data_IF_259937742780
#
_entry.id   IF_259937742780
#
_cell.length_a   1.000
_cell.length_b   1.000
_cell.length_c   1.000
_cell.angle_alpha   90.00
_cell.angle_beta   90.00
_cell.angle_gamma   90.00
#
_symmetry.space_group_name_H-M   'P 1'
#
loop_
_entity.id
_entity.type
_entity.pdbx_description
1 polymer ?
#
# COMPACT_ATOMS: atom_id res chain seq x y z
N UNK A 1 13.85 7.30 5.13
CA UNK A 1 12.15 6.89 5.07
C UNK A 1 11.46 7.23 6.88
N UNK A 2 12.53 8.60 7.55
CA UNK A 2 12.26 8.59 8.46
C UNK A 2 11.11 10.33 8.46
N UNK A 3 11.58 11.23 7.32
CA UNK A 3 10.63 12.29 7.44
C UNK A 3 8.93 12.24 7.24
N UNK A 4 8.67 10.81 5.86
CA UNK A 4 7.46 11.03 5.60
C UNK A 4 6.33 10.81 6.76
N UNK A 5 7.34 9.85 8.09
CA UNK A 5 6.45 9.07 8.98
C UNK A 5 5.90 10.59 10.39
N UNK A 6 6.60 11.72 10.24
CA UNK A 6 6.33 12.64 11.11
C UNK A 6 5.15 13.66 10.26
N UNK A 7 5.27 13.49 8.79
CA UNK A 7 4.64 14.12 7.87
C UNK A 7 2.85 13.51 7.91
N UNK A 8 3.13 12.37 7.83
CA UNK A 8 2.12 11.51 7.67
C UNK A 8 0.85 11.53 9.00
N UNK A 9 1.85 11.76 10.14
CA UNK A 9 1.18 11.50 11.84
C UNK A 9 0.42 13.31 11.86
N UNK A 10 1.32 14.05 11.36
CA UNK A 10 0.45 15.47 11.17
C UNK A 10 -0.87 15.78 10.49
N UNK A 11 -0.82 14.92 8.65
CA UNK A 11 -1.73 15.01 7.93
C UNK A 11 -3.34 14.14 8.93
N UNK A 12 -3.01 12.92 9.24
CA UNK A 12 -3.37 11.60 9.78
C UNK A 12 -4.09 12.61 11.18
N UNK A 13 -3.60 13.52 12.00
CA UNK A 13 -4.28 14.47 12.82
C UNK A 13 -5.25 15.31 12.69
N UNK A 14 -4.77 16.21 11.68
CA UNK A 14 -5.52 16.77 10.99
C UNK A 14 -6.83 16.50 10.17
N UNK A 15 -7.05 15.41 9.75
CA UNK A 15 -8.02 15.00 9.02
C UNK A 15 -9.00 14.67 10.07
N UNK A 16 -8.49 13.47 11.59
CA UNK A 16 -9.40 12.96 12.56
C UNK A 16 -9.82 14.96 13.35
N UNK A 17 -9.07 15.52 13.18
CA UNK A 17 -9.24 16.81 13.67
C UNK A 17 -10.67 17.50 13.17
N UNK A 18 -10.13 17.72 12.07
CA UNK A 18 -11.43 17.99 11.00
C UNK A 18 -12.73 16.81 11.12
N UNK A 19 -12.48 15.60 11.34
CA UNK A 19 -14.01 14.87 11.21
C UNK A 19 -14.48 14.88 13.00
N UNK A 20 -13.83 15.74 13.32
CA UNK A 20 -14.56 15.40 15.44
C UNK A 20 -13.14 14.72 16.11
N UNK A 21 -12.86 14.24 15.32
CA UNK A 21 -11.73 13.07 16.42
C UNK A 21 -12.49 11.68 16.08
N UNK A 22 -13.52 11.56 14.51
CA UNK A 22 -14.59 10.39 14.14
C UNK A 22 -13.12 9.66 13.22
N UNK A 23 -13.21 8.36 13.79
CA UNK A 23 -11.88 7.53 13.37
C UNK A 23 -12.54 6.64 12.33
N UNK A 24 -14.42 6.10 11.88
CA UNK A 24 -15.15 6.25 11.09
C UNK A 24 -15.27 6.83 9.91
N UNK A 25 -14.46 7.88 9.63
CA UNK A 25 -14.30 8.92 8.73
C UNK A 25 -13.47 8.24 7.49
N UNK A 26 -12.56 7.22 7.89
CA UNK A 26 -11.63 6.63 6.83
C UNK A 26 -12.01 5.43 5.79
N UNK A 27 -13.21 4.60 6.71
CA UNK A 27 -14.01 4.08 6.19
C UNK A 27 -15.58 4.49 5.32
N UNK A 28 -16.32 5.89 6.17
CA UNK A 28 -17.62 6.26 6.06
C UNK A 28 -17.21 7.47 4.36
N UNK A 29 -15.93 7.86 4.56
CA UNK A 29 -15.26 8.61 3.27
C UNK A 29 -14.97 8.35 2.00
N UNK A 30 -15.94 8.42 1.10
CA UNK A 30 -15.41 7.44 -0.36
C UNK A 30 -14.16 8.10 -0.65
N UNK A 31 -13.53 9.13 -0.16
CA UNK A 31 -12.01 9.38 -0.65
C UNK A 31 -11.01 8.78 -0.18
N UNK A 32 -11.33 8.89 1.30
CA UNK A 32 -10.18 7.92 2.28
C UNK A 32 -10.33 6.32 1.89
N UNK A 33 -11.14 6.37 1.93
CA UNK A 33 -11.74 4.54 1.53
C UNK A 33 -10.86 4.37 -0.17
N UNK A 34 -11.36 4.98 -1.15
CA UNK A 34 -10.30 5.08 -1.99
C UNK A 34 -8.33 4.99 -2.23
N UNK A 35 -8.39 6.13 -1.51
CA UNK A 35 -7.07 6.19 -0.94
C UNK A 35 -5.69 4.97 -0.14
N UNK A 36 -6.72 4.72 0.81
CA UNK A 36 -6.37 3.40 1.46
C UNK A 36 -6.52 2.32 0.50
N UNK A 37 -7.51 2.05 -0.07
CA UNK A 37 -7.44 1.17 -1.40
C UNK A 37 -6.07 1.18 -2.34
N UNK A 38 -5.94 2.30 -2.60
CA UNK A 38 -4.19 2.55 -3.26
C UNK A 38 -3.51 2.03 -2.37
N UNK A 39 -2.95 2.72 -1.49
CA UNK A 39 -1.81 2.44 -0.19
C UNK A 39 -1.78 0.58 -0.15
N UNK A 40 -3.80 0.27 -0.19
CA UNK A 40 -2.64 -1.66 0.28
C UNK A 40 -2.38 -1.98 -1.01
N UNK A 41 -3.10 -1.62 -2.63
CA UNK A 41 -2.43 -1.84 -3.54
C UNK A 41 -1.01 -1.78 -3.66
N UNK A 42 -0.68 -0.34 -3.71
CA UNK A 42 1.06 -0.08 -3.76
C UNK A 42 1.68 -0.92 -2.50
N UNK A 43 1.11 -1.52 -1.29
CA UNK A 43 1.88 -2.81 -0.65
C UNK A 43 1.78 -4.62 -1.17
N UNK A 44 0.78 -4.47 -1.47
CA UNK A 44 0.17 -5.90 -1.69
C UNK A 44 0.78 -6.25 -3.26
N UNK A 45 0.67 -5.67 -4.05
CA UNK A 45 1.00 -5.68 -5.72
C UNK A 45 2.69 -6.37 -6.00
N UNK A 46 3.56 -5.59 -5.48
CA UNK A 46 4.42 -5.84 -5.30
C UNK A 46 5.09 -7.13 -4.35
N UNK A 47 4.73 -7.17 -3.13
CA UNK A 47 4.37 -8.82 -2.77
C UNK A 47 4.12 -9.78 -3.72
N UNK A 48 2.48 -9.88 -4.37
CA UNK A 48 2.16 -10.45 -5.08
C UNK A 48 2.85 -11.25 -5.93
N UNK A 49 3.62 -9.88 -6.92
CA UNK A 49 4.43 -10.07 -8.49
C UNK A 49 5.68 -10.88 -7.68
N UNK A 50 6.32 -10.65 -6.29
CA UNK A 50 7.72 -11.18 -5.91
C UNK A 50 7.44 -12.66 -5.60
N UNK A 51 6.10 -12.96 -4.69
CA UNK A 51 5.95 -14.40 -5.03
C UNK A 51 5.46 -15.01 -6.22
N UNK A 52 5.05 -14.47 -7.48
CA UNK A 52 5.01 -15.43 -8.76
C UNK A 52 5.99 -15.12 -9.54
N UNK A 53 6.86 -14.27 -9.11
CA UNK A 53 8.27 -13.94 -9.99
C UNK A 53 9.70 -14.89 -9.75
N UNK A 54 9.31 -16.11 -8.79
CA UNK A 54 10.41 -16.92 -8.63
C UNK A 54 9.71 -18.12 -9.34
N UNK A 55 8.63 -18.33 -9.69
CA UNK A 55 8.24 -19.43 -10.91
C UNK A 55 8.55 -19.24 -12.40
N UNK A 56 9.34 -17.43 -12.08
CA UNK A 56 9.59 -17.29 -14.25
C UNK A 56 11.01 -17.41 -14.41
N UNK A 57 11.80 -17.28 -13.40
CA UNK A 57 13.57 -16.78 -13.35
C UNK A 57 13.45 -18.46 -13.27
N UNK A 58 13.40 -19.14 -12.52
CA UNK A 58 13.61 -20.50 -12.75
C UNK A 58 13.19 -21.35 -14.20
N UNK A 59 11.85 -21.02 -14.53
CA UNK A 59 11.93 -21.54 -15.87
C UNK A 59 12.62 -20.63 -17.23
N UNK A 60 13.52 -19.76 -16.94
CA UNK A 60 14.53 -19.61 -17.82
C UNK A 60 15.74 -20.15 -18.04
N UNK A 61 15.92 -20.81 -16.33
CA UNK A 61 17.34 -21.70 -16.72
C UNK A 61 17.58 -22.90 -17.18
N UNK A 62 15.93 -23.37 -16.55
CA UNK A 62 15.87 -24.85 -17.56
C UNK A 62 16.06 -24.74 -18.94
N UNK A 63 15.45 -23.36 -19.68
CA UNK A 63 15.71 -23.91 -21.05
C UNK A 63 16.52 -23.67 -21.82
N UNK A 64 17.60 -23.37 -21.55
CA UNK A 64 19.43 -22.49 -21.36
C UNK A 64 20.47 -23.67 -21.78
N UNK A 65 20.20 -24.99 -21.10
CA UNK A 65 20.73 -26.30 -21.36
C UNK A 65 20.44 -26.93 -22.65
N UNK A 66 20.37 -26.81 -23.87
CA UNK A 66 20.37 -27.68 -25.07
C UNK A 66 21.54 -26.95 -25.78
#
# INVERSE_FOLDING_TARGET
>A
GLILGPMAEQQLRRALSISQGDWTVLFTSPIAAVLLAIAAAALIVPLILRMRGEGQVLSQLAGDED
#
